data_IF_778016343704
#
_entry.id   IF_778016343704
#
_cell.length_a   1.000
_cell.length_b   1.000
_cell.length_c   1.000
_cell.angle_alpha   90.00
_cell.angle_beta   90.00
_cell.angle_gamma   90.00
#
_symmetry.space_group_name_H-M   'P 1'
#
loop_
_entity.id
_entity.type
_entity.pdbx_description
1 polymer ?
#
# COMPACT_ATOMS: atom_id res chain seq x y z
N UNK A 1 2.32 7.82 24.27
CA UNK A 1 2.98 8.50 23.02
C UNK A 1 1.65 8.85 21.81
N UNK A 2 1.78 9.90 21.38
CA UNK A 2 0.62 10.48 20.77
C UNK A 2 0.72 10.09 19.47
N UNK A 3 -0.26 9.54 19.02
CA UNK A 3 -0.30 9.35 17.56
C UNK A 3 -0.57 10.37 16.92
N UNK A 4 -0.15 11.52 16.54
CA UNK A 4 -0.83 12.49 15.67
C UNK A 4 -0.26 12.60 14.10
N UNK A 5 -0.88 11.49 13.76
CA UNK A 5 -0.92 11.46 11.82
C UNK A 5 -2.52 12.31 11.43
N UNK A 6 -1.58 13.59 11.22
CA UNK A 6 -2.44 14.44 10.24
C UNK A 6 -2.21 14.04 8.95
N UNK A 7 -3.40 13.85 7.93
CA UNK A 7 -3.09 13.44 6.80
C UNK A 7 -2.11 14.20 6.02
N UNK A 8 -1.54 15.40 6.23
CA UNK A 8 -0.68 15.43 5.60
C UNK A 8 0.70 14.70 5.47
N UNK A 9 0.80 14.39 6.94
CA UNK A 9 2.34 13.49 7.25
C UNK A 9 2.26 11.93 6.33
N UNK A 10 1.35 11.41 6.30
CA UNK A 10 0.61 10.39 4.81
C UNK A 10 1.53 10.43 3.89
N UNK A 11 0.86 11.52 2.91
CA UNK A 11 1.63 11.93 1.59
C UNK A 11 2.92 12.20 1.85
N UNK A 12 4.10 12.92 2.89
CA UNK A 12 5.09 13.23 2.68
C UNK A 12 5.83 12.21 3.01
N UNK A 13 5.26 11.18 4.26
CA UNK A 13 5.89 10.16 4.70
C UNK A 13 6.13 8.83 2.78
N UNK A 14 5.02 8.62 1.96
CA UNK A 14 5.18 7.91 0.85
C UNK A 14 5.56 9.00 -0.22
N UNK A 15 5.56 10.07 -0.10
CA UNK A 15 6.13 10.84 -1.13
C UNK A 15 8.34 10.51 -0.96
N UNK A 16 8.32 10.29 0.20
CA UNK A 16 10.01 10.69 0.82
C UNK A 16 10.15 8.89 0.43
N UNK A 17 9.19 7.84 0.58
CA UNK A 17 9.84 6.19 0.23
C UNK A 17 9.73 6.20 -0.75
N UNK A 18 9.00 7.07 -2.32
CA UNK A 18 9.16 6.91 -3.29
C UNK A 18 10.56 7.34 -4.08
N UNK A 19 10.68 8.64 -3.68
CA UNK A 19 11.82 8.99 -4.27
C UNK A 19 12.98 8.22 -3.62
N UNK A 20 13.16 7.94 -2.24
CA UNK A 20 14.48 7.31 -1.99
C UNK A 20 14.41 5.60 -2.49
N UNK A 21 13.40 4.74 -2.28
CA UNK A 21 13.55 3.99 -2.91
C UNK A 21 13.65 3.48 -3.93
N UNK A 22 12.90 4.42 -4.92
CA UNK A 22 12.60 4.18 -6.63
C UNK A 22 13.69 4.97 -7.34
N UNK A 23 14.18 6.35 -6.72
CA UNK A 23 14.16 6.61 -7.77
C UNK A 23 16.06 6.89 -7.19
N UNK A 24 16.57 7.16 -5.54
CA UNK A 24 17.65 7.38 -5.63
C UNK A 24 18.19 5.42 -5.35
N UNK A 25 17.79 5.20 -5.07
CA UNK A 25 18.45 3.83 -4.61
C UNK A 25 18.38 2.52 -5.27
N UNK A 26 17.65 2.78 -6.92
CA UNK A 26 17.72 1.76 -7.53
C UNK A 26 16.95 0.55 -7.27
N UNK A 27 16.06 0.66 -6.80
CA UNK A 27 15.12 -0.56 -5.97
C UNK A 27 14.77 -1.84 -6.62
N UNK A 28 15.04 -1.33 -7.69
CA UNK A 28 15.17 -2.72 -8.92
C UNK A 28 15.73 -3.69 -8.82
N UNK A 29 16.77 -3.66 -7.99
CA UNK A 29 18.26 -4.44 -7.64
C UNK A 29 18.11 -4.99 -6.55
N UNK A 30 17.25 -4.53 -5.36
CA UNK A 30 16.93 -4.88 -4.31
C UNK A 30 15.60 -6.08 -4.10
N UNK A 31 14.69 -5.29 -5.18
CA UNK A 31 13.54 -6.11 -5.53
C UNK A 31 13.81 -7.71 -6.05
N UNK A 32 14.81 -7.83 -6.91
CA UNK A 32 15.34 -9.29 -7.48
C UNK A 32 14.03 -9.71 -8.22
N UNK A 33 13.07 -9.06 -9.16
CA UNK A 33 12.19 -9.18 -10.04
C UNK A 33 10.93 -9.62 -9.43
N UNK A 34 10.58 -8.75 -8.02
CA UNK A 34 9.70 -9.06 -7.45
C UNK A 34 8.66 -7.50 -7.23
N UNK A 35 7.63 -7.35 -7.22
CA UNK A 35 7.18 -6.23 -6.73
C UNK A 35 7.15 -5.60 -4.94
N UNK A 36 6.83 -4.18 -5.44
CA UNK A 36 6.87 -3.49 -3.57
C UNK A 36 5.97 -3.05 -4.15
N UNK A 37 5.26 -3.33 -2.12
CA UNK A 37 3.93 -3.09 -1.77
C UNK A 37 4.13 -1.59 -1.27
N UNK A 38 3.66 -0.89 -1.66
CA UNK A 38 3.76 0.71 -1.33
C UNK A 38 2.11 1.62 -0.99
N UNK A 39 2.36 2.24 0.31
CA UNK A 39 0.92 2.68 0.66
C UNK A 39 0.41 4.11 0.03
N UNK A 40 -0.55 3.98 0.06
CA UNK A 40 -1.20 5.08 -0.85
C UNK A 40 -2.37 5.83 -0.03
N UNK A 41 -1.88 7.05 0.41
CA UNK A 41 -3.53 8.25 0.62
C UNK A 41 -4.41 8.47 -0.32
N UNK A 42 -5.44 8.56 0.24
CA UNK A 42 -6.60 9.02 -0.99
C UNK A 42 -5.88 10.12 -1.70
N UNK A 43 -4.84 10.91 -1.66
CA UNK A 43 -5.06 11.98 -2.41
C UNK A 43 -4.06 12.07 -3.33
N UNK A 44 -3.32 10.99 -2.92
CA UNK A 44 -1.98 10.56 -3.70
C UNK A 44 -2.26 9.34 -4.94
N UNK A 45 -3.60 9.10 -4.44
CA UNK A 45 -4.14 7.97 -5.68
C UNK A 45 -5.23 9.42 -6.55
N UNK A 46 -5.66 10.18 -6.04
CA UNK A 46 -6.49 11.09 -7.12
C UNK A 46 -5.45 12.10 -7.95
N UNK A 47 -4.10 12.22 -7.45
CA UNK A 47 -3.17 12.77 -7.93
C UNK A 47 -2.57 12.29 -8.85
N UNK A 48 -3.01 10.52 -8.80
CA UNK A 48 -2.16 9.67 -10.45
C UNK A 48 -0.81 9.40 -9.43
N UNK A 49 -0.20 9.92 -8.90
CA UNK A 49 0.90 9.38 -8.42
C UNK A 49 1.78 7.79 -8.41
N UNK A 50 0.69 6.60 -8.49
CA UNK A 50 1.19 5.61 -8.58
C UNK A 50 1.59 5.30 -10.13
N UNK A 51 1.14 6.17 -11.08
CA UNK A 51 1.67 5.85 -11.92
C UNK A 51 3.70 6.71 -12.50
N UNK A 52 3.54 7.21 -11.55
CA UNK A 52 5.49 7.83 -11.35
C UNK A 52 6.26 6.49 -11.12
N UNK A 53 5.53 5.00 -11.21
CA UNK A 53 6.13 3.89 -10.86
C UNK A 53 5.61 2.92 -11.26
N UNK A 54 6.34 1.96 -12.49
CA UNK A 54 6.13 0.79 -13.01
C UNK A 54 5.28 -0.01 -12.28
N UNK A 55 4.23 -0.34 -13.12
CA UNK A 55 3.19 -1.53 -12.78
C UNK A 55 3.72 -3.11 -12.82
N UNK A 56 4.87 -3.26 -13.46
CA UNK A 56 5.64 -4.26 -13.24
C UNK A 56 6.26 -4.43 -11.53
N UNK A 57 6.91 -3.55 -10.94
CA UNK A 57 7.38 -3.67 -9.44
C UNK A 57 6.69 -2.95 -8.38
N UNK A 58 5.80 -2.12 -8.77
CA UNK A 58 4.36 -1.77 -8.12
C UNK A 58 3.32 -2.68 -7.28
N UNK A 59 3.36 -2.78 -6.21
CA UNK A 59 1.61 -2.88 -6.31
C UNK A 59 1.27 -1.84 -5.25
N UNK A 60 0.08 -1.11 -5.52
CA UNK A 60 -0.59 -0.02 -4.89
C UNK A 60 -1.45 -0.42 -3.74
N UNK A 61 -1.04 -0.03 -2.55
CA UNK A 61 -1.11 -0.62 -1.48
C UNK A 61 -2.64 0.46 -0.59
N UNK A 62 -3.50 0.69 -0.79
CA UNK A 62 -4.62 1.20 -0.27
C UNK A 62 -5.15 1.08 1.49
N UNK A 63 -4.69 2.01 2.08
CA UNK A 63 -4.98 2.36 3.43
C UNK A 63 -6.77 2.40 3.83
N UNK A 64 -6.54 1.95 4.96
CA UNK A 64 -7.81 1.43 5.80
C UNK A 64 -8.63 3.46 5.58
N UNK A 65 -8.12 4.19 5.69
CA UNK A 65 -8.63 5.44 5.39
C UNK A 65 -8.94 6.16 4.57
N UNK A 66 -8.42 5.40 3.25
CA UNK A 66 -9.52 5.69 2.20
C UNK A 66 -11.08 5.09 1.78
N UNK A 67 -11.46 6.75 1.49
CA UNK A 67 -12.80 6.53 1.23
C UNK A 67 -12.96 5.91 -0.01
N UNK A 68 -14.07 5.03 -0.60
CA UNK A 68 -14.78 5.04 -1.65
C UNK A 68 -15.62 5.67 -2.42
N UNK A 69 -15.38 6.58 -2.42
CA UNK A 69 -15.61 7.80 -3.35
C UNK A 69 -15.66 7.95 -4.46
N UNK A 70 -16.22 8.25 -5.77
CA UNK A 70 -16.36 8.47 -7.41
C UNK A 70 -14.96 8.51 -7.93
N UNK A 71 -14.26 9.74 -7.14
CA UNK A 71 -12.93 9.69 -7.91
C UNK A 71 -12.16 8.54 -7.52
N UNK A 72 -11.98 8.41 -6.17
CA UNK A 72 -11.05 6.96 -6.05
C UNK A 72 -11.32 5.70 -6.74
N UNK A 73 -12.82 5.76 -6.75
CA UNK A 73 -13.05 4.45 -7.66
C UNK A 73 -12.37 4.37 -9.54
N UNK A 74 -12.55 5.40 -9.80
CA UNK A 74 -12.26 5.57 -11.18
C UNK A 74 -11.06 6.01 -10.98
N UNK A 75 -10.11 5.97 -10.11
CA UNK A 75 -8.51 6.07 -9.99
C UNK A 75 -8.34 4.93 -9.93
N UNK A 76 -8.65 3.33 -8.98
CA UNK A 76 -8.42 2.61 -9.00
C UNK A 76 -8.71 1.59 -10.65
N UNK A 77 -10.08 2.19 -11.23
CA UNK A 77 -10.09 1.75 -12.65
C UNK A 77 -8.99 1.70 -13.39
N UNK A 78 -8.65 3.05 -13.13
CA UNK A 78 -7.23 3.21 -14.55
C UNK A 78 -6.69 2.94 -14.03
N UNK A 79 -6.22 2.68 -12.75
CA UNK A 79 -4.81 1.55 -12.20
C UNK A 79 -5.02 0.58 -12.84
N UNK A 80 -5.87 -0.50 -12.10
CA UNK A 80 -5.87 -1.30 -13.35
C UNK A 80 -5.71 -2.17 -14.37
N UNK A 81 -6.87 -1.01 -15.57
CA UNK A 81 -5.91 -1.24 -16.62
C UNK A 81 -5.06 -0.60 -17.44
N UNK A 82 -4.33 0.32 -16.60
CA UNK A 82 -2.88 -0.25 -16.77
C UNK A 82 -1.57 -0.85 -15.96
N UNK A 83 -2.31 -2.29 -15.26
CA UNK A 83 -1.73 -3.40 -15.48
C UNK A 83 -1.17 -3.37 -13.44
N UNK A 84 -1.76 -2.22 -12.91
CA UNK A 84 -1.14 -2.21 -11.21
C UNK A 84 -2.05 -3.21 -10.60
N UNK A 85 -1.60 -4.02 -9.60
CA UNK A 85 -2.20 -4.36 -8.94
C UNK A 85 -2.53 -3.88 -7.36
N UNK A 86 -3.95 -3.95 -7.05
CA UNK A 86 -4.28 -3.21 -6.08
C UNK A 86 -5.21 -3.96 -4.73
N UNK A 87 -3.78 -3.77 -3.86
CA UNK A 87 -3.82 -4.32 -2.23
C UNK A 87 -5.18 -3.32 -1.40
N UNK A 88 -5.41 -3.54 -0.61
CA UNK A 88 -6.75 -3.16 0.65
C UNK A 88 -5.56 -3.21 1.90
N UNK A 89 -5.05 -2.28 2.52
CA UNK A 89 -4.36 -2.51 3.93
C UNK A 89 -4.99 -2.58 5.21
N UNK A 90 -4.92 -3.16 5.96
CA UNK A 90 -5.95 -3.84 7.39
C UNK A 90 -7.84 -3.63 7.06
N UNK A 91 -8.22 -4.38 6.08
CA UNK A 91 -9.46 -4.48 5.65
C UNK A 91 -9.89 -5.22 6.13
N UNK A 92 -11.66 -4.16 6.72
CA UNK A 92 -12.81 -5.47 7.16
C UNK A 92 -13.44 -4.71 6.03
N UNK A 93 -14.56 -6.22 6.12
CA UNK A 93 -15.35 -6.26 4.53
C UNK A 93 -16.69 -5.23 5.27
N UNK A 94 -17.04 -4.16 4.27
CA UNK A 94 -18.39 -4.20 4.61
C UNK A 94 -19.39 -3.19 3.60
N UNK A 95 -20.65 -3.30 3.53
CA UNK A 95 -21.36 -3.05 2.21
C UNK A 95 -20.57 -1.15 1.53
N UNK A 96 -20.43 -0.32 2.90
CA UNK A 96 -19.56 1.00 2.69
C UNK A 96 -18.39 1.06 2.02
N UNK A 97 -17.46 -0.27 2.01
CA UNK A 97 -16.11 -0.04 1.50
C UNK A 97 -16.51 -1.55 0.16
N UNK A 98 -17.57 -1.98 0.09
CA UNK A 98 -17.91 -3.24 -0.83
C UNK A 98 -16.75 -2.77 -2.46
N UNK A 99 -17.26 -1.61 -3.09
CA UNK A 99 -16.92 -0.88 -4.11
C UNK A 99 -15.23 -1.39 -4.16
N UNK A 100 -14.50 -0.60 -3.48
CA UNK A 100 -13.18 -1.32 -3.44
C UNK A 100 -12.48 -2.85 -3.22
N UNK A 101 -13.21 -3.17 -2.12
CA UNK A 101 -12.86 -4.69 -2.75
C UNK A 101 -13.35 -5.33 -3.62
N UNK A 102 -14.12 -5.14 -4.54
CA UNK A 102 -14.64 -5.51 -5.75
C UNK A 102 -13.50 -5.54 -6.74
N UNK A 103 -13.22 -4.18 -6.83
CA UNK A 103 -11.78 -3.70 -7.49
C UNK A 103 -10.67 -4.12 -6.97
N UNK A 104 -10.13 -4.45 -5.67
CA UNK A 104 -8.75 -4.60 -5.33
C UNK A 104 -8.48 -6.40 -5.45
N UNK A 105 -7.53 -6.53 -6.00
CA UNK A 105 -6.60 -8.03 -5.97
C UNK A 105 -6.27 -8.87 -4.77
N UNK A 106 -5.76 -8.17 -4.09
CA UNK A 106 -5.38 -8.47 -2.70
C UNK A 106 -5.77 -7.70 -1.64
N UNK A 107 -5.87 -8.60 -1.01
CA UNK A 107 -6.62 -8.37 0.58
C UNK A 107 -5.90 -8.46 1.54
N UNK A 108 -5.12 -7.79 2.46
CA UNK A 108 -4.49 -7.84 3.91
C UNK A 108 -5.18 -8.56 4.99
N UNK A 109 -5.23 -9.14 5.67
CA UNK A 109 -5.59 -9.72 6.82
C UNK A 109 -4.50 -9.41 8.14
N UNK A 110 -5.35 -8.44 8.67
CA UNK A 110 -4.47 -7.97 10.51
C UNK A 110 -5.08 -9.00 10.69
N UNK A 111 -4.01 -9.94 11.69
CA UNK A 111 -4.19 -10.95 12.76
C UNK A 111 -3.94 -10.75 13.97
N UNK A 112 -4.04 -9.40 14.30
CA UNK A 112 -4.20 -8.75 15.60
C UNK A 112 -5.35 -7.78 15.50
N UNK A 113 -6.55 -8.02 14.85
CA UNK A 113 -7.67 -7.96 14.79
C UNK A 113 -8.34 -8.95 15.49
N UNK A 114 -9.78 -8.80 15.68
CA UNK A 114 -10.96 -9.80 16.26
C UNK A 114 -10.56 -11.22 15.16
N UNK A 115 -10.77 -12.37 15.63
CA UNK A 115 -10.46 -13.36 14.66
C UNK A 115 -11.95 -13.78 14.11
N UNK A 116 -13.17 -13.36 14.63
CA UNK A 116 -14.35 -13.08 13.48
C UNK A 116 -14.52 -12.25 12.83
N UNK A 117 -13.63 -11.42 12.48
CA UNK A 117 -13.13 -9.82 11.82
C UNK A 117 -12.53 -10.31 10.71
N UNK A 118 -11.37 -10.96 10.65
CA UNK A 118 -10.06 -12.07 9.94
C UNK A 118 -11.23 -13.51 9.33
N UNK A 119 -12.00 -13.87 9.97
CA UNK A 119 -13.04 -15.38 9.39
C UNK A 119 -14.17 -14.79 8.69
N UNK A 120 -14.81 -13.59 8.79
CA UNK A 120 -15.68 -12.89 7.98
C UNK A 120 -14.95 -12.50 6.96
N UNK A 121 -13.87 -11.62 6.78
CA UNK A 121 -13.08 -11.17 5.79
C UNK A 121 -12.79 -11.84 4.67
N UNK A 122 -12.19 -13.31 5.17
CA UNK A 122 -11.71 -14.32 4.74
C UNK A 122 -12.93 -14.97 3.77
N UNK A 123 -13.97 -15.49 4.16
CA UNK A 123 -14.94 -16.20 3.57
C UNK A 123 -15.26 -15.04 2.84
N UNK A 124 -15.23 -13.86 2.31
CA UNK A 124 -15.80 -12.58 1.32
C UNK A 124 -14.78 -13.16 0.54
N UNK A 125 -13.38 -13.28 0.70
CA UNK A 125 -12.38 -13.14 -0.49
C UNK A 125 -12.38 -14.51 -0.98
N UNK A 126 -12.41 -15.81 -0.68
CA UNK A 126 -13.20 -16.65 -0.98
C UNK A 126 -13.97 -16.84 -1.74
N UNK A 127 -15.58 -16.19 -1.47
CA UNK A 127 -16.84 -15.77 -2.57
C UNK A 127 -16.16 -15.32 -3.85
N UNK A 128 -15.39 -14.32 -3.65
CA UNK A 128 -14.99 -12.62 -4.73
C UNK A 128 -13.49 -13.50 -5.69
N UNK A 129 -12.89 -14.61 -5.05
CA UNK A 129 -11.86 -14.79 -5.62
C UNK A 129 -10.46 -14.20 -5.33
N UNK A 130 -10.46 -13.67 -4.35
CA UNK A 130 -9.29 -12.02 -3.64
C UNK A 130 -8.68 -13.26 -3.18
N UNK A 131 -7.07 -12.74 -3.77
CA UNK A 131 -6.00 -12.99 -2.81
C UNK A 131 -6.03 -12.37 -1.72
N UNK A 132 -5.63 -13.66 -0.55
CA UNK A 132 -5.63 -13.09 1.02
C UNK A 132 -3.88 -12.69 1.03
N UNK A 133 -3.45 -12.21 1.70
CA UNK A 133 -2.20 -11.87 2.49
C UNK A 133 -2.60 -11.77 4.35
N UNK A 134 -1.93 -12.45 4.81
CA UNK A 134 -2.17 -12.26 6.43
C UNK A 134 -0.83 -11.58 7.30
N UNK A 135 -0.65 -11.00 7.82
CA UNK A 135 -0.37 -9.81 8.19
C UNK A 135 -0.07 -9.85 9.42
N UNK A 136 0.91 -9.37 10.25
CA UNK A 136 1.83 -9.20 11.32
C UNK A 136 1.75 -10.44 12.08
N UNK A 137 1.93 -11.49 11.38
CA UNK A 137 2.10 -13.02 11.72
C UNK A 137 3.31 -13.44 12.25
N UNK A 138 3.52 -13.95 13.77
CA UNK A 138 4.76 -13.21 14.76
C UNK A 138 4.89 -15.10 14.97
N UNK A 139 3.99 -16.48 14.96
CA UNK A 139 3.88 -17.58 15.64
C UNK A 139 3.39 -18.47 14.70
N UNK A 140 4.24 -19.80 14.89
CA UNK A 140 3.62 -21.17 14.14
C UNK A 140 2.27 -21.46 13.97
N UNK A 141 1.38 -21.05 15.10
CA UNK A 141 -0.06 -21.39 15.18
C UNK A 141 -0.54 -20.54 14.02
N UNK A 142 0.15 -19.01 14.00
CA UNK A 142 -0.71 -18.03 12.97
C UNK A 142 -0.16 -18.46 11.35
N UNK A 143 0.77 -19.31 11.19
CA UNK A 143 1.09 -19.62 9.89
C UNK A 143 0.41 -20.44 9.78
N UNK A 144 -0.05 -22.04 10.40
CA UNK A 144 -0.72 -22.65 9.90
C UNK A 144 -2.20 -22.28 10.07
N UNK A 145 -2.45 -20.80 10.92
CA UNK A 145 -4.13 -20.65 10.63
C UNK A 145 -4.43 -19.62 9.20
N UNK A 146 -3.43 -18.92 8.97
CA UNK A 146 -3.31 -18.56 7.95
C UNK A 146 -3.57 -19.04 6.52
N UNK A 147 -2.51 -20.46 6.57
CA UNK A 147 -3.08 -21.67 5.40
C UNK A 147 -3.74 -21.99 5.79
N UNK A 148 -4.85 -22.17 6.66
CA UNK A 148 -6.31 -22.81 6.71
C UNK A 148 -7.58 -21.81 6.43
N UNK A 149 -7.08 -20.77 6.56
CA UNK A 149 -7.82 -19.66 5.99
C UNK A 149 -7.69 -19.53 4.37
N UNK A 150 -6.74 -20.37 3.66
CA UNK A 150 -6.76 -20.06 2.20
C UNK A 150 -5.48 -18.73 2.01
N UNK A 151 -4.84 -18.05 2.62
CA UNK A 151 -3.83 -17.26 2.50
C UNK A 151 -2.62 -17.15 1.64
N UNK A 152 -2.38 -17.02 0.32
CA UNK A 152 -1.69 -17.33 -0.05
C UNK A 152 -0.23 -16.77 0.45
N UNK A 153 -0.27 -15.38 0.65
CA UNK A 153 0.98 -14.99 1.12
C UNK A 153 0.93 -14.47 2.81
N UNK A 154 2.13 -14.39 3.22
CA UNK A 154 2.00 -14.16 5.03
C UNK A 154 3.77 -13.07 5.27
N UNK A 155 2.91 -12.08 6.05
CA UNK A 155 3.87 -11.20 6.37
C UNK A 155 4.13 -11.22 7.79
N UNK A 156 5.66 -10.88 8.27
CA UNK A 156 5.32 -10.77 9.74
C UNK A 156 6.38 -11.28 10.35
N UNK A 157 6.83 -11.13 11.76
CA UNK A 157 8.50 -10.97 12.46
C UNK A 157 8.62 -12.47 12.38
N UNK A 158 7.74 -13.50 12.48
CA UNK A 158 7.99 -14.69 12.43
C UNK A 158 8.66 -14.90 11.11
N UNK A 159 8.64 -14.39 10.06
CA UNK A 159 9.65 -14.48 8.61
C UNK A 159 10.64 -13.70 8.96
N UNK A 160 10.69 -12.52 9.09
CA UNK A 160 11.75 -11.50 8.88
C UNK A 160 11.10 -10.27 9.73
N UNK A 161 12.32 -9.73 10.65
CA UNK A 161 12.12 -8.12 11.05
C UNK A 161 12.32 -7.34 10.35
N UNK A 162 11.79 -5.92 10.19
CA UNK A 162 12.21 -5.03 9.39
C UNK A 162 13.41 -4.69 9.45
N UNK A 163 14.35 -4.20 8.24
CA UNK A 163 15.21 -3.80 8.22
C UNK A 163 15.59 -2.25 7.91
N UNK A 164 15.63 -1.14 8.87
CA UNK A 164 16.13 -0.21 8.00
C UNK A 164 17.79 -0.18 7.51
N UNK A 165 17.00 0.22 5.71
CA UNK A 165 18.47 0.28 5.24
C UNK A 165 18.55 2.26 5.47
N UNK A 166 19.65 2.54 5.93
CA UNK A 166 20.16 3.87 5.81
C UNK A 166 21.09 4.46 4.68
N UNK A 167 20.95 4.68 4.07
CA UNK A 167 21.25 5.34 2.98
C UNK A 167 22.07 6.97 3.44
N UNK A 168 23.62 6.86 3.42
CA UNK A 168 23.80 8.20 3.93
C UNK A 168 23.95 9.42 2.72
N UNK A 169 23.23 10.10 1.61
CA UNK A 169 23.46 10.54 0.66
C UNK A 169 21.76 10.70 0.24
N UNK A 170 21.61 12.43 0.66
CA UNK A 170 20.62 12.71 0.21
C UNK A 170 21.41 13.48 -1.08
N UNK A 171 21.56 13.11 -2.32
CA UNK A 171 22.21 13.63 -3.77
C UNK A 171 21.10 15.17 -4.16
N UNK A 172 22.20 16.30 -3.99
CA UNK A 172 21.46 17.14 -4.77
C UNK A 172 19.98 17.27 -5.73
N UNK A 173 20.04 15.96 -6.38
CA UNK A 173 18.97 15.78 -7.66
C UNK A 173 17.50 14.99 -6.47
N UNK A 174 17.95 14.44 -5.59
CA UNK A 174 17.01 13.98 -4.83
C UNK A 174 16.25 14.98 -4.27
N UNK A 175 16.39 16.23 -3.84
CA UNK A 175 15.97 17.14 -3.51
C UNK A 175 15.67 18.36 -4.25
N UNK A 176 16.03 18.42 -5.75
CA UNK A 176 15.61 19.14 -6.69
C UNK A 176 14.09 18.26 -7.17
N UNK A 177 14.09 17.34 -6.91
CA UNK A 177 12.96 16.22 -7.28
C UNK A 177 11.82 16.55 -6.11
N UNK A 178 12.03 16.37 -4.63
CA UNK A 178 11.27 16.74 -3.55
C UNK A 178 10.33 18.06 -3.81
N UNK A 179 11.89 18.80 -4.15
CA UNK A 179 11.06 20.60 -4.24
C UNK A 179 10.34 20.49 -5.28
N UNK A 180 10.64 19.84 -6.91
CA UNK A 180 9.64 20.08 -7.82
C UNK A 180 8.28 18.86 -7.50
N UNK A 181 8.19 18.34 -6.50
CA UNK A 181 6.67 17.44 -6.08
C UNK A 181 6.04 18.18 -5.16
N UNK A 182 6.63 18.97 -4.36
CA UNK A 182 6.22 19.97 -3.87
C UNK A 182 5.33 20.82 -4.32
N UNK A 183 6.00 21.16 -5.59
CA UNK A 183 5.29 22.58 -6.33
C UNK A 183 3.82 21.92 -7.05
N UNK A 184 4.56 20.54 -7.59
CA UNK A 184 3.40 20.25 -8.19
C UNK A 184 1.99 19.66 -7.40
N UNK A 185 2.54 19.32 -6.49
CA UNK A 185 1.47 19.10 -5.47
C UNK A 185 0.86 19.76 -4.49
N UNK A 186 1.30 21.19 -4.74
CA UNK A 186 0.98 22.17 -3.68
C UNK A 186 -0.60 22.74 -3.94
N UNK A 187 -1.05 23.28 -3.17
CA UNK A 187 -3.05 23.25 -3.76
C UNK A 187 -2.91 25.05 -4.64
N UNK A 188 -1.63 25.46 -4.25
CA UNK A 188 -1.48 26.49 -5.16
C UNK A 188 0.10 26.42 -5.47
N UNK A 189 0.18 26.06 -6.85
CA UNK A 189 1.70 26.08 -7.30
C UNK A 189 2.11 27.82 -7.45
N UNK A 190 3.49 27.77 -6.52
CA UNK A 190 4.54 28.79 -6.77
C UNK A 190 4.96 28.66 -7.71
N UNK A 191 5.06 29.51 -8.92
CA UNK A 191 5.83 29.09 -10.72
C UNK A 191 6.56 30.54 -10.40
N UNK A 192 7.22 31.04 -9.73
CA UNK A 192 8.16 32.41 -9.47
C UNK A 192 9.61 31.25 -9.34
#
# INVERSE_FOLDING_TARGET
GVNAYTGNNGDVSTADVINNAFFVDNITSVLGGKKAFVNFTGNLIKRGVPKMISSDILVVELLESVMADAEIIRRCIELKKLGYIIALDDYEYSENTKALFELADIIKLDFHTSREAVERTAEKCITYNKIMLAEKVETQLEVEYAKRLGCTYMQGYFFAKPLLMTHRTNTPMAKTFLHILGLVYSPEPDYE
#
